data_IF_495233192936
#
_entry.id   IF_495233192936
#
_cell.length_a   1.000
_cell.length_b   1.000
_cell.length_c   1.000
_cell.angle_alpha   90.00
_cell.angle_beta   90.00
_cell.angle_gamma   90.00
#
_symmetry.space_group_name_H-M   'P 1'
#
loop_
_entity.id
_entity.type
_entity.pdbx_description
1 polymer ?
#
# COMPACT_ATOMS: atom_id res chain seq x y z
N UNK A 1 -50.29 5.18 35.86
CA UNK A 1 -49.94 5.05 37.26
C UNK A 1 -48.97 4.10 36.96
N UNK A 2 -47.54 4.37 36.84
CA UNK A 2 -46.48 5.21 38.39
C UNK A 2 -46.78 3.84 39.10
N UNK A 3 -46.19 3.03 40.06
CA UNK A 3 -43.91 3.14 39.75
C UNK A 3 -44.11 1.83 40.71
N UNK A 4 -42.92 1.68 40.45
CA UNK A 4 -41.62 1.14 41.29
C UNK A 4 -41.22 -0.41 41.36
N UNK A 5 -39.83 0.21 40.92
CA UNK A 5 -38.69 -0.32 41.09
C UNK A 5 -38.24 -1.09 42.34
N UNK A 6 -38.37 -2.50 42.72
CA UNK A 6 -37.17 -2.89 43.88
C UNK A 6 -35.93 -3.81 43.21
N UNK A 7 -34.82 -3.23 43.51
CA UNK A 7 -33.67 -3.09 43.65
C UNK A 7 -33.16 -4.44 44.49
N UNK A 8 -32.06 -4.99 43.80
CA UNK A 8 -30.86 -5.68 44.23
C UNK A 8 -31.66 -7.29 45.17
N UNK A 9 -30.38 -8.04 43.68
CA UNK A 9 -29.51 -9.33 44.69
C UNK A 9 -28.52 -9.12 43.67
N UNK A 10 -27.26 -8.45 44.06
CA UNK A 10 -26.27 -8.93 43.77
C UNK A 10 -25.85 -10.33 44.34
N UNK A 11 -25.85 -11.08 43.41
CA UNK A 11 -25.69 -12.47 43.62
C UNK A 11 -24.13 -13.02 42.88
N UNK A 12 -23.50 -13.03 43.83
CA UNK A 12 -21.86 -12.95 43.46
C UNK A 12 -21.96 -14.88 42.91
N UNK A 13 -22.53 -14.95 42.02
CA UNK A 13 -21.83 -15.87 40.87
C UNK A 13 -20.57 -16.43 40.25
N UNK A 14 -19.38 -15.82 41.23
CA UNK A 14 -18.31 -16.14 40.40
C UNK A 14 -18.43 -17.94 39.87
N UNK A 15 -18.80 -17.71 38.40
CA UNK A 15 -18.50 -19.36 37.85
C UNK A 15 -17.00 -19.54 37.99
N UNK A 16 -16.55 -19.84 38.63
CA UNK A 16 -14.99 -21.20 37.92
C UNK A 16 -15.26 -21.95 36.85
N UNK A 17 -15.45 -21.90 35.99
CA UNK A 17 -15.71 -22.91 34.74
C UNK A 17 -14.59 -23.15 34.62
N UNK A 18 -13.81 -24.00 35.59
CA UNK A 18 -12.79 -24.78 35.40
C UNK A 18 -13.31 -25.85 34.07
N UNK A 19 -13.15 -25.44 32.81
CA UNK A 19 -12.57 -26.30 31.78
C UNK A 19 -13.41 -27.29 30.92
N UNK A 20 -13.98 -27.28 29.90
CA UNK A 20 -13.32 -28.82 29.06
C UNK A 20 -12.43 -28.70 28.47
N UNK A 21 -11.35 -28.99 29.37
CA UNK A 21 -9.73 -30.18 29.06
C UNK A 21 -10.53 -31.45 29.53
N UNK A 22 -11.30 -31.57 28.94
CA UNK A 22 -11.87 -33.06 27.93
C UNK A 22 -10.32 -32.98 27.47
N UNK A 23 -9.72 -34.15 27.88
CA UNK A 23 -8.40 -34.70 27.14
C UNK A 23 -8.93 -35.06 25.34
N UNK A 24 -8.46 -33.77 24.82
CA UNK A 24 -9.06 -33.57 23.07
C UNK A 24 -8.05 -35.25 22.92
N UNK A 25 -8.91 -36.44 22.38
CA UNK A 25 -8.21 -37.44 22.08
C UNK A 25 -7.10 -37.07 20.94
N UNK A 26 -5.53 -37.45 21.41
CA UNK A 26 -3.73 -37.02 20.92
C UNK A 26 -4.37 -37.44 18.87
N UNK A 27 -5.47 -38.10 18.73
CA UNK A 27 -5.49 -38.36 17.40
C UNK A 27 -6.40 -37.18 16.55
N UNK A 28 -7.22 -36.27 17.32
CA UNK A 28 -8.30 -35.70 16.91
C UNK A 28 -7.43 -34.07 16.90
N UNK A 29 -6.14 -33.64 17.92
CA UNK A 29 -5.67 -32.44 17.71
C UNK A 29 -4.78 -32.72 16.75
N UNK A 30 -3.71 -34.03 16.30
CA UNK A 30 -3.36 -34.01 15.34
C UNK A 30 -3.89 -34.07 13.75
N UNK A 31 -5.58 -34.34 13.76
CA UNK A 31 -6.19 -33.84 12.63
C UNK A 31 -5.92 -32.81 12.44
N UNK A 32 -6.42 -32.00 13.89
CA UNK A 32 -7.06 -30.80 13.35
C UNK A 32 -5.13 -29.86 13.02
N UNK A 33 -4.16 -29.89 14.12
CA UNK A 33 -3.25 -29.17 13.45
C UNK A 33 -2.54 -29.55 12.06
N UNK A 34 -2.89 -31.06 11.48
CA UNK A 34 -2.70 -31.29 9.67
C UNK A 34 -3.10 -30.43 8.90
N UNK A 35 -4.69 -30.36 8.60
CA UNK A 35 -5.73 -29.79 8.52
C UNK A 35 -5.36 -28.46 8.27
N UNK A 36 -5.12 -27.56 9.67
CA UNK A 36 -4.75 -26.43 9.17
C UNK A 36 -3.12 -25.90 8.79
N UNK A 37 -2.11 -27.06 8.72
CA UNK A 37 -0.94 -26.62 8.07
C UNK A 37 -1.04 -26.65 6.79
N UNK A 38 -2.06 -27.83 6.41
CA UNK A 38 -2.04 -27.86 5.26
C UNK A 38 -3.28 -26.57 4.39
N UNK A 39 -4.07 -26.20 5.19
CA UNK A 39 -4.93 -24.64 5.08
C UNK A 39 -3.85 -23.88 4.28
N UNK A 40 -3.13 -23.40 5.50
CA UNK A 40 -2.04 -22.06 5.32
C UNK A 40 -1.13 -22.57 4.16
N UNK A 41 -0.45 -23.96 3.63
CA UNK A 41 0.62 -24.47 2.98
C UNK A 41 -0.49 -24.05 1.58
N UNK A 42 -1.64 -24.32 1.19
CA UNK A 42 -2.11 -24.59 -0.10
C UNK A 42 -2.35 -23.03 -0.06
N UNK A 43 -2.97 -21.77 0.99
CA UNK A 43 -2.82 -20.22 0.59
C UNK A 43 -1.22 -19.64 0.53
N UNK A 44 -0.19 -20.34 1.27
CA UNK A 44 0.89 -19.71 1.00
C UNK A 44 1.48 -20.06 -0.42
N UNK A 45 0.94 -20.83 -1.01
CA UNK A 45 1.18 -21.24 -2.27
C UNK A 45 0.39 -20.66 -3.59
N UNK A 46 -0.87 -20.78 -3.06
CA UNK A 46 -2.00 -19.52 -4.03
C UNK A 46 -1.47 -18.01 -3.89
N UNK A 47 -0.82 -17.79 -2.70
CA UNK A 47 -0.45 -16.11 -3.05
C UNK A 47 0.91 -15.83 -3.64
N UNK A 48 1.57 -16.68 -2.95
CA UNK A 48 3.10 -17.35 -4.34
C UNK A 48 2.95 -17.43 -5.90
N UNK A 49 2.39 -17.94 -6.32
CA UNK A 49 1.77 -18.11 -7.54
C UNK A 49 0.94 -16.60 -8.02
N UNK A 50 0.02 -16.30 -7.35
CA UNK A 50 -0.34 -14.40 -7.94
C UNK A 50 0.31 -13.90 -7.83
N UNK A 51 2.01 -13.50 -6.80
CA UNK A 51 2.72 -12.82 -7.06
C UNK A 51 3.65 -12.93 -7.88
N UNK A 52 3.39 -14.26 -8.69
CA UNK A 52 4.56 -14.72 -9.89
C UNK A 52 3.95 -14.02 -11.26
N UNK A 53 2.41 -14.59 -11.15
CA UNK A 53 1.75 -13.97 -11.71
C UNK A 53 2.25 -12.57 -12.49
N UNK A 54 1.89 -11.68 -11.09
CA UNK A 54 1.96 -9.73 -11.68
C UNK A 54 3.32 -9.60 -12.04
N UNK A 55 4.57 -10.52 -11.46
CA UNK A 55 5.99 -10.13 -11.71
C UNK A 55 6.00 -10.14 -13.15
N UNK A 56 5.55 -11.46 -13.68
CA UNK A 56 5.53 -11.93 -15.30
C UNK A 56 4.88 -10.44 -15.85
N UNK A 57 3.51 -10.16 -15.52
CA UNK A 57 3.69 -9.02 -15.90
C UNK A 57 3.89 -8.11 -16.36
N UNK A 58 4.35 -7.61 -15.28
CA UNK A 58 5.94 -6.55 -14.84
C UNK A 58 6.96 -6.87 -15.50
N UNK A 59 7.49 -7.89 -15.64
CA UNK A 59 8.34 -7.64 -16.61
C UNK A 59 7.92 -7.62 -18.21
N UNK A 60 6.88 -8.21 -18.64
CA UNK A 60 6.44 -7.73 -19.83
C UNK A 60 5.90 -6.59 -20.44
N UNK A 61 5.49 -5.64 -19.33
CA UNK A 61 5.18 -4.35 -19.46
C UNK A 61 6.45 -3.12 -19.50
N UNK A 62 7.76 -3.28 -18.66
CA UNK A 62 8.87 -2.86 -18.71
C UNK A 62 9.19 -3.02 -19.84
N UNK A 63 9.47 -4.44 -20.33
CA UNK A 63 10.30 -4.43 -21.59
C UNK A 63 9.23 -3.93 -22.36
N UNK A 64 8.56 -3.73 -23.09
CA UNK A 64 7.22 -3.11 -23.95
C UNK A 64 7.95 -1.37 -23.89
N UNK A 65 7.82 -1.27 -22.57
CA UNK A 65 8.44 0.12 -22.44
C UNK A 65 9.98 0.72 -22.84
N UNK A 66 10.74 -0.40 -21.98
CA UNK A 66 11.91 -0.22 -22.88
C UNK A 66 12.48 -0.54 -24.26
N UNK A 67 11.55 -1.12 -24.53
CA UNK A 67 11.57 -0.67 -26.11
C UNK A 67 11.03 0.37 -27.04
N UNK A 68 10.45 1.28 -26.34
CA UNK A 68 10.07 2.24 -27.03
C UNK A 68 10.89 3.58 -26.33
N UNK A 69 11.40 4.02 -25.04
CA UNK A 69 12.45 4.37 -24.28
C UNK A 69 13.91 4.39 -24.58
N UNK A 70 14.00 2.82 -24.36
CA UNK A 70 15.46 2.64 -25.01
C UNK A 70 16.15 2.25 -23.40
N UNK A 71 15.21 2.61 -22.03
CA UNK A 71 15.51 2.27 -20.97
C UNK A 71 15.23 0.91 -20.45
N UNK A 72 15.71 0.54 -19.38
CA UNK A 72 15.07 -0.57 -18.90
C UNK A 72 15.03 0.15 -17.22
N UNK A 73 13.52 0.13 -16.50
CA UNK A 73 13.84 0.65 -15.39
C UNK A 73 14.93 -0.34 -14.09
N UNK A 74 14.97 0.40 -12.82
CA UNK A 74 16.00 -0.16 -12.21
C UNK A 74 14.66 -1.18 -11.25
N UNK A 75 13.69 -1.30 -11.05
CA UNK A 75 12.64 -1.86 -10.19
C UNK A 75 12.49 -3.36 -11.33
N UNK A 76 12.72 -3.39 -12.26
CA UNK A 76 12.95 -4.58 -13.53
C UNK A 76 12.79 -5.93 -12.26
N UNK A 77 11.52 -6.83 -12.73
CA UNK A 77 12.36 -7.94 -11.65
C UNK A 77 12.85 -9.05 -12.22
N UNK A 78 13.96 -8.57 -11.84
CA UNK A 78 15.32 -9.58 -12.25
C UNK A 78 15.51 -11.12 -11.14
N UNK A 79 15.04 -12.18 -11.56
CA UNK A 79 15.62 -13.41 -10.45
C UNK A 79 17.25 -13.11 -10.03
N UNK A 80 17.85 -13.47 -8.81
CA UNK A 80 18.88 -13.56 -8.08
C UNK A 80 20.05 -13.79 -9.43
N UNK A 81 20.87 -13.43 -9.70
CA UNK A 81 21.70 -14.31 -10.85
C UNK A 81 21.62 -14.25 -12.18
N UNK A 82 20.25 -13.05 -12.80
CA UNK A 82 19.74 -13.18 -13.96
C UNK A 82 20.06 -11.91 -13.86
N UNK A 83 20.55 -12.00 -15.54
CA UNK A 83 21.72 -10.88 -16.49
C UNK A 83 20.32 -9.80 -16.98
N UNK A 84 20.55 -8.55 -16.85
CA UNK A 84 19.48 -7.44 -17.36
C UNK A 84 19.21 -7.72 -18.56
N UNK A 85 17.67 -7.67 -19.53
CA UNK A 85 17.64 -8.20 -21.27
C UNK A 85 18.28 -6.99 -21.28
N UNK A 86 19.07 -7.20 -22.75
CA UNK A 86 19.64 -6.13 -23.78
C UNK A 86 18.55 -5.57 -24.53
N UNK A 87 17.54 -4.66 -24.21
CA UNK A 87 16.79 -4.26 -24.77
C UNK A 87 16.76 -2.98 -25.89
N UNK A 88 16.60 -3.54 -27.13
CA UNK A 88 16.85 -2.80 -28.30
C UNK A 88 15.38 -1.80 -29.04
N UNK A 89 16.30 -0.60 -28.57
CA UNK A 89 15.02 0.56 -28.87
C UNK A 89 14.30 0.63 -30.20
N UNK A 90 13.12 0.20 -30.44
CA UNK A 90 12.19 -0.03 -31.71
C UNK A 90 12.23 1.60 -32.27
N UNK A 91 13.05 1.95 -32.63
CA UNK A 91 12.83 3.10 -33.83
C UNK A 91 12.09 2.73 -35.20
N UNK A 92 10.60 2.01 -34.73
CA UNK A 92 9.81 2.41 -36.49
C UNK A 92 9.68 3.69 -36.68
N UNK A 93 9.56 4.19 -37.76
CA UNK A 93 9.02 5.18 -38.58
C UNK A 93 8.76 6.55 -37.32
N UNK A 94 10.02 7.04 -37.23
CA UNK A 94 9.93 8.10 -36.11
C UNK A 94 9.42 9.51 -36.79
N UNK A 95 8.03 9.40 -36.90
CA UNK A 95 7.35 10.84 -37.48
C UNK A 95 8.34 12.15 -36.48
N UNK A 96 8.70 13.08 -36.99
CA UNK A 96 9.24 14.03 -36.89
C UNK A 96 8.28 14.31 -36.11
N UNK A 97 7.91 14.65 -35.13
CA UNK A 97 6.46 15.90 -35.01
C UNK A 97 6.89 17.11 -34.87
N UNK A 98 6.83 17.96 -35.88
CA UNK A 98 7.28 19.54 -36.01
C UNK A 98 6.27 20.01 -34.83
N UNK A 99 7.39 20.15 -33.82
CA UNK A 99 6.69 20.71 -32.37
C UNK A 99 6.26 22.42 -32.82
N UNK A 100 6.51 23.01 -33.92
CA UNK A 100 5.84 24.44 -34.17
C UNK A 100 5.04 23.78 -35.03
N UNK A 101 4.44 22.98 -35.92
CA UNK A 101 3.14 22.28 -36.18
C UNK A 101 2.37 21.72 -35.49
N UNK A 102 2.43 21.55 -34.44
CA UNK A 102 1.87 20.75 -33.19
C UNK A 102 1.31 22.08 -32.41
N UNK A 103 2.09 23.44 -31.80
CA UNK A 103 1.48 24.33 -31.70
C UNK A 103 0.54 24.96 -32.41
N UNK A 104 0.74 25.23 -33.34
CA UNK A 104 -0.26 25.75 -34.29
C UNK A 104 -1.45 24.99 -34.32
N UNK A 105 -1.40 23.94 -34.60
CA UNK A 105 -2.96 22.85 -34.33
C UNK A 105 -3.41 22.96 -32.94
N UNK A 106 -2.39 22.98 -32.41
CA UNK A 106 -3.09 23.12 -30.55
C UNK A 106 -3.91 24.39 -30.02
N UNK A 107 -3.01 25.79 -31.01
CA UNK A 107 -3.91 27.16 -30.89
C UNK A 107 -5.09 26.87 -31.75
N UNK A 108 -4.93 26.34 -33.13
CA UNK A 108 -6.22 26.50 -33.78
C UNK A 108 -7.50 25.35 -33.66
N UNK A 109 -6.96 24.48 -32.53
CA UNK A 109 -8.09 23.66 -31.59
C UNK A 109 -8.61 24.59 -30.47
N UNK A 110 -8.41 25.99 -30.03
CA UNK A 110 -8.89 26.70 -28.89
C UNK A 110 -9.38 28.00 -29.05
N UNK A 111 -10.78 27.50 -30.41
CA UNK A 111 -11.57 28.63 -30.14
C UNK A 111 -12.09 28.04 -28.70
N UNK A 112 -12.07 29.10 -28.21
CA UNK A 112 -12.94 29.31 -26.62
C UNK A 112 -12.31 28.80 -25.48
N UNK A 113 -11.23 29.03 -25.04
CA UNK A 113 -11.43 29.02 -23.69
C UNK A 113 -11.78 30.89 -23.10
N UNK A 114 -12.65 30.75 -22.41
CA UNK A 114 -12.65 31.98 -22.32
C UNK A 114 -12.03 32.27 -20.46
N UNK A 115 -11.78 33.44 -20.43
CA UNK A 115 -11.06 33.30 -18.67
C UNK A 115 -11.95 33.95 -17.71
N UNK A 116 -12.24 32.53 -17.30
CA UNK A 116 -12.23 32.94 -15.95
C UNK A 116 -11.90 33.58 -15.02
N UNK A 117 -11.91 34.60 -14.88
CA UNK A 117 -11.53 35.73 -13.90
C UNK A 117 -12.21 35.66 -13.11
N UNK A 118 -11.92 34.84 -11.59
CA UNK A 118 -12.87 35.28 -10.42
C UNK A 118 -11.83 35.58 -9.82
N UNK A 119 -11.89 36.63 -9.34
CA UNK A 119 -11.04 37.47 -8.53
C UNK A 119 -10.94 36.70 -7.12
N UNK A 120 -9.48 36.03 -6.85
CA UNK A 120 -9.40 35.90 -5.63
C UNK A 120 -8.61 36.81 -4.83
N UNK A 121 -9.15 37.85 -4.53
CA UNK A 121 -8.67 38.88 -3.88
C UNK A 121 -9.13 38.37 -1.75
N UNK A 122 -8.07 38.34 -1.64
CA UNK A 122 -8.10 38.36 0.47
C UNK A 122 -8.31 37.43 1.30
N UNK A 123 -7.70 36.68 1.28
CA UNK A 123 -7.44 35.87 2.89
C UNK A 123 -6.05 35.41 2.89
N UNK A 124 -5.13 36.15 3.39
CA UNK A 124 -3.87 36.20 3.73
C UNK A 124 -3.93 35.34 5.30
N UNK A 125 -4.12 34.26 5.42
CA UNK A 125 -3.87 33.64 6.89
C UNK A 125 -2.51 33.58 6.70
N UNK A 126 -1.87 34.36 7.81
CA UNK A 126 -0.78 34.16 8.53
C UNK A 126 -0.81 32.68 9.20
N UNK A 127 -0.10 31.83 8.83
CA UNK A 127 0.22 30.54 9.39
C UNK A 127 1.74 31.01 10.09
N UNK A 128 1.38 31.44 11.35
CA UNK A 128 2.08 31.47 12.19
C UNK A 128 2.19 29.27 13.30
N UNK A 129 3.21 29.28 12.65
CA UNK A 129 3.20 27.68 12.70
C UNK A 129 3.55 27.43 14.40
N UNK A 130 2.56 26.98 15.21
CA UNK A 130 2.77 26.67 16.37
C UNK A 130 3.30 25.37 16.34
N UNK A 131 4.37 25.09 16.71
CA UNK A 131 5.49 23.87 16.64
C UNK A 131 4.36 23.32 17.80
N UNK A 132 4.56 21.98 17.95
CA UNK A 132 3.86 20.97 18.86
C UNK A 132 4.74 20.59 20.04
N UNK A 133 3.84 20.40 20.88
CA UNK A 133 4.28 20.00 22.30
C UNK A 133 5.54 19.32 22.68
N UNK A 134 5.57 18.09 21.46
CA UNK A 134 6.75 16.70 21.58
C UNK A 134 7.48 17.34 21.02
N UNK A 135 7.85 18.17 20.28
CA UNK A 135 8.91 18.51 19.32
C UNK A 135 10.23 19.04 20.27
N UNK A 136 10.35 19.20 21.86
CA UNK A 136 11.61 19.24 22.47
C UNK A 136 11.79 18.29 22.73
N UNK A 137 12.67 16.83 22.16
CA UNK A 137 13.37 16.21 22.45
C UNK A 137 14.40 16.44 23.49
N UNK A 138 14.09 16.16 25.03
CA UNK A 138 15.26 16.16 26.00
C UNK A 138 16.38 15.18 26.10
N UNK A 139 17.33 15.49 25.14
CA UNK A 139 18.80 14.78 25.26
C UNK A 139 18.60 14.74 26.74
N UNK A 140 18.73 14.01 27.59
CA UNK A 140 19.79 13.39 28.85
C UNK A 140 20.61 12.59 28.80
N UNK A 141 21.90 13.57 28.55
CA UNK A 141 23.29 13.10 28.66
C UNK A 141 23.64 12.33 29.97
N UNK A 142 23.22 11.23 30.23
CA UNK A 142 23.63 10.26 31.17
C UNK A 142 25.68 10.04 31.12
N UNK A 143 25.56 10.87 32.27
CA UNK A 143 27.45 11.10 32.61
C UNK A 143 27.32 9.40 33.65
N UNK A 144 28.16 9.51 33.29
CA UNK A 144 28.91 7.71 34.21
C UNK A 144 30.34 8.52 34.76
N UNK A 145 30.05 8.23 36.42
CA UNK A 145 31.52 8.63 36.77
C UNK A 145 31.56 7.08 37.05
N UNK A 146 33.37 6.93 37.18
CA UNK A 146 33.75 5.41 37.61
C UNK A 146 33.39 4.57 38.98
#
# INVERSE_FOLDING_TARGET
MESKDDVSSTDSGIILQSGPDSPVSPLKELKEVTQLTYAIRRQQRALEGRLEACLEELRALCLREAELTGVLPAEYPLKPGEKAPKVRRRVGAAYRLDEQALSKEVRNLSPQRRPLSRDLASAGHSFRGTVPPWAHGSMHATHHPE
#
